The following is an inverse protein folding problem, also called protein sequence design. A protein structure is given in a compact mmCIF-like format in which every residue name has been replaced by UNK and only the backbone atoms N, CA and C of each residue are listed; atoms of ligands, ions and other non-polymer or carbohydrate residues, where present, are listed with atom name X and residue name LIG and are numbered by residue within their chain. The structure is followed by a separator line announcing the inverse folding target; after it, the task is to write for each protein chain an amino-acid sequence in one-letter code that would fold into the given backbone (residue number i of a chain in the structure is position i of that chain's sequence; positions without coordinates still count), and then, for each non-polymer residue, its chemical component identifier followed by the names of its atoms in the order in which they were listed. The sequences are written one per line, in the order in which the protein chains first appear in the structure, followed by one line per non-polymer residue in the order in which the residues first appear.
data_IF_466904063658
#
_entry.id   IF_466904063658
#
_cell.length_a   1.000
_cell.length_b   1.000
_cell.length_c   1.000
_cell.angle_alpha   90.00
_cell.angle_beta   90.00
_cell.angle_gamma   90.00
#
_symmetry.space_group_name_H-M   'P 1'
#
loop_
_entity.id
_entity.type
_entity.pdbx_description
1 polymer ?
#
# COMPACT_ATOMS: atom_id res chain seq x y z
N UNK A 1 -44.07 -63.70 -25.93
CA UNK A 1 -43.71 -62.05 -26.24
C UNK A 1 -43.01 -61.13 -25.16
N UNK A 2 -41.72 -61.41 -25.15
CA UNK A 2 -40.85 -60.78 -24.05
C UNK A 2 -40.74 -59.49 -25.14
N UNK A 3 -40.83 -58.12 -24.01
CA UNK A 3 -40.79 -56.95 -24.72
C UNK A 3 -39.17 -56.59 -24.06
N UNK A 4 -38.07 -56.00 -25.15
CA UNK A 4 -37.03 -55.78 -24.16
C UNK A 4 -36.34 -54.23 -24.45
N UNK A 5 -36.91 -53.81 -23.15
CA UNK A 5 -37.04 -52.12 -23.08
C UNK A 5 -36.88 -52.08 -21.85
N UNK A 6 -35.21 -52.54 -20.99
CA UNK A 6 -34.93 -52.41 -19.68
C UNK A 6 -33.63 -52.29 -19.57
N UNK A 7 -32.65 -52.44 -20.74
CA UNK A 7 -31.01 -52.44 -20.40
C UNK A 7 -30.56 -51.17 -20.62
N UNK A 8 -30.92 -49.93 -20.87
CA UNK A 8 -30.26 -49.01 -21.01
C UNK A 8 -30.33 -47.70 -20.53
N UNK A 9 -30.99 -47.95 -18.65
CA UNK A 9 -30.86 -46.64 -18.14
C UNK A 9 -29.52 -47.15 -16.82
N UNK A 10 -29.15 -48.27 -16.68
CA UNK A 10 -28.30 -48.50 -15.53
C UNK A 10 -26.88 -47.73 -15.98
N UNK A 11 -26.83 -48.37 -17.36
CA UNK A 11 -25.21 -47.76 -17.68
C UNK A 11 -25.16 -45.99 -17.53
N UNK A 12 -26.04 -45.32 -17.73
CA UNK A 12 -25.99 -43.99 -17.28
C UNK A 12 -25.89 -43.58 -16.25
N UNK A 13 -26.38 -43.84 -15.31
CA UNK A 13 -26.44 -43.00 -13.36
C UNK A 13 -24.92 -43.46 -13.16
N UNK A 14 -24.68 -44.44 -13.24
CA UNK A 14 -23.55 -45.21 -12.96
C UNK A 14 -21.62 -44.45 -13.63
N UNK A 15 -22.19 -44.35 -14.63
CA UNK A 15 -21.51 -42.83 -15.35
C UNK A 15 -20.93 -41.84 -14.96
N UNK A 16 -22.64 -41.36 -14.66
CA UNK A 16 -22.85 -39.75 -14.25
C UNK A 16 -22.91 -39.70 -12.09
N UNK A 17 -22.54 -40.50 -12.07
CA UNK A 17 -22.23 -40.79 -10.34
C UNK A 17 -20.23 -40.79 -10.14
N UNK A 18 -19.89 -41.34 -10.84
CA UNK A 18 -18.43 -41.49 -11.44
C UNK A 18 -17.34 -40.42 -11.75
N UNK A 19 -18.24 -39.49 -12.42
CA UNK A 19 -17.68 -38.42 -12.86
C UNK A 19 -18.18 -37.43 -12.23
N UNK A 20 -18.93 -37.23 -11.21
CA UNK A 20 -19.63 -36.07 -10.19
C UNK A 20 -19.17 -35.87 -9.12
N UNK A 21 -18.11 -36.97 -8.48
CA UNK A 21 -17.20 -36.43 -7.21
C UNK A 21 -15.86 -35.73 -7.75
N UNK A 22 -15.13 -36.01 -8.53
CA UNK A 22 -13.99 -35.19 -9.44
C UNK A 22 -14.42 -34.45 -10.01
N UNK A 23 -15.75 -33.84 -10.89
CA UNK A 23 -16.00 -32.90 -10.82
C UNK A 23 -16.47 -31.55 -9.88
N UNK A 24 -16.91 -31.92 -9.03
CA UNK A 24 -17.29 -31.37 -8.00
C UNK A 24 -15.79 -31.05 -7.53
N UNK A 25 -14.86 -31.67 -7.06
CA UNK A 25 -13.93 -31.44 -6.26
C UNK A 25 -12.49 -30.36 -7.60
N UNK A 26 -13.17 -30.48 -8.93
CA UNK A 26 -12.72 -29.22 -9.72
C UNK A 26 -12.74 -28.53 -9.88
N UNK A 27 -14.19 -28.03 -9.40
CA UNK A 27 -15.03 -27.19 -9.78
C UNK A 27 -14.24 -26.56 -8.12
N UNK A 28 -14.46 -26.74 -7.15
CA UNK A 28 -13.92 -25.86 -6.35
C UNK A 28 -12.31 -25.70 -5.99
N UNK A 29 -11.77 -26.24 -6.29
CA UNK A 29 -10.48 -25.83 -6.79
C UNK A 29 -10.26 -24.74 -7.46
N UNK A 30 -11.23 -24.71 -8.79
CA UNK A 30 -11.16 -23.83 -9.65
C UNK A 30 -11.78 -22.63 -8.96
N UNK A 31 -12.96 -22.52 -8.25
CA UNK A 31 -13.00 -21.20 -7.65
C UNK A 31 -12.34 -20.60 -6.54
N UNK A 32 -11.98 -21.49 -5.68
CA UNK A 32 -10.54 -21.65 -5.00
C UNK A 32 -9.63 -20.85 -5.87
N UNK A 33 -9.12 -21.13 -6.69
CA UNK A 33 -7.89 -20.50 -7.44
C UNK A 33 -8.31 -18.94 -7.94
N UNK A 34 -9.85 -18.94 -8.31
CA UNK A 34 -9.93 -17.97 -8.94
C UNK A 34 -10.07 -16.75 -7.80
N UNK A 35 -10.70 -17.20 -6.43
CA UNK A 35 -11.06 -16.19 -5.33
C UNK A 35 -9.70 -15.99 -4.54
N UNK A 36 -8.69 -16.42 -4.27
CA UNK A 36 -7.01 -16.28 -4.10
C UNK A 36 -6.74 -15.53 -5.59
N UNK A 37 -7.04 -15.42 -6.59
CA UNK A 37 -6.25 -14.88 -7.73
C UNK A 37 -6.97 -13.80 -7.52
N UNK A 38 -8.46 -13.07 -7.62
CA UNK A 38 -9.02 -12.27 -7.56
C UNK A 38 -8.40 -11.62 -5.69
N UNK A 39 -8.29 -12.31 -4.84
CA UNK A 39 -7.48 -11.61 -3.71
C UNK A 39 -6.65 -11.12 -3.57
N UNK A 40 -5.59 -11.59 -4.41
CA UNK A 40 -4.02 -11.43 -4.36
C UNK A 40 -3.81 -10.17 -5.39
N UNK A 41 -4.42 -10.41 -6.79
CA UNK A 41 -4.74 -8.92 -7.81
C UNK A 41 -5.37 -8.02 -6.89
N UNK A 42 -6.54 -7.84 -6.05
CA UNK A 42 -6.98 -6.87 -5.59
C UNK A 42 -5.83 -6.19 -4.47
N UNK A 43 -4.93 -6.66 -3.58
CA UNK A 43 -4.13 -6.83 -2.32
C UNK A 43 -3.08 -6.08 -3.32
N UNK A 44 -2.43 -6.47 -4.59
CA UNK A 44 -1.49 -5.97 -5.14
C UNK A 44 -1.80 -4.67 -5.79
N UNK A 45 -3.28 -4.36 -5.89
CA UNK A 45 -3.43 -2.72 -6.65
C UNK A 45 -4.19 -1.99 -5.53
N UNK A 46 -4.70 -2.55 -4.17
CA UNK A 46 -4.54 -1.97 -3.50
C UNK A 46 -4.08 -1.30 -2.19
N UNK A 47 -2.51 -2.03 -2.63
CA UNK A 47 -1.81 -1.82 -1.80
C UNK A 47 -0.27 -0.61 -1.95
N UNK A 48 -0.06 -0.08 -1.00
CA UNK A 48 1.02 1.40 -1.47
C UNK A 48 2.16 0.42 -1.97
N UNK A 49 2.84 1.24 -3.04
CA UNK A 49 4.08 0.44 -3.32
C UNK A 49 5.20 1.56 -3.03
N UNK A 50 6.05 1.64 -1.92
CA UNK A 50 6.42 2.50 -1.18
C UNK A 50 7.63 3.09 -2.09
N UNK A 51 8.46 2.54 -2.84
CA UNK A 51 9.50 2.72 -3.75
C UNK A 51 9.10 3.34 -4.66
N UNK A 52 7.63 3.45 -5.04
CA UNK A 52 7.52 4.32 -6.17
C UNK A 52 6.54 5.03 -5.76
N UNK A 53 6.21 5.50 -4.39
CA UNK A 53 5.87 6.62 -3.64
C UNK A 53 7.70 7.26 -3.48
N UNK A 54 8.45 6.76 -3.37
CA UNK A 54 9.64 7.53 -2.72
C UNK A 54 10.36 7.91 -4.01
N UNK A 55 10.33 7.38 -5.51
CA UNK A 55 10.60 7.50 -6.59
C UNK A 55 9.46 9.20 -7.25
N UNK A 56 8.59 9.34 -6.86
CA UNK A 56 8.27 9.96 -7.19
C UNK A 56 7.85 11.49 -6.65
N UNK A 57 8.34 11.59 -5.22
CA UNK A 57 8.60 12.58 -4.61
C UNK A 57 10.47 13.45 -4.59
N UNK A 58 10.98 12.29 -4.53
CA UNK A 58 12.23 12.71 -4.73
C UNK A 58 13.51 12.64 -5.64
N UNK A 59 14.21 13.23 -6.01
CA UNK A 59 15.09 13.43 -6.91
C UNK A 59 16.31 12.03 -6.72
N UNK A 60 16.40 11.98 -5.24
CA UNK A 60 17.52 11.13 -4.63
C UNK A 60 17.18 9.91 -5.14
N UNK A 61 18.85 8.90 -5.88
CA UNK A 61 18.17 7.33 -5.96
C UNK A 61 18.29 6.56 -4.90
N UNK A 62 17.04 5.66 -4.77
CA UNK A 62 16.57 4.75 -3.60
C UNK A 62 17.58 4.52 -3.44
N UNK A 63 18.78 3.21 -4.43
CA UNK A 63 19.75 3.38 -3.45
C UNK A 63 20.82 4.15 -2.91
N UNK A 64 20.42 4.68 -2.42
CA UNK A 64 21.73 5.50 -1.26
C UNK A 64 20.59 5.92 0.22
N UNK A 65 19.44 5.12 0.16
CA UNK A 65 18.78 4.99 1.29
C UNK A 65 18.61 3.92 2.27
N UNK A 66 18.90 4.31 3.13
CA UNK A 66 18.43 3.16 4.38
C UNK A 66 17.38 2.94 5.56
N UNK A 67 17.38 1.58 5.81
CA UNK A 67 15.91 1.41 6.71
C UNK A 67 14.90 1.87 6.20
N UNK A 68 14.63 1.51 4.99
CA UNK A 68 13.20 2.11 4.30
C UNK A 68 12.40 1.09 5.17
N UNK A 69 10.95 2.25 5.16
CA UNK A 69 10.03 1.46 5.58
C UNK A 69 8.73 2.32 4.55
N UNK A 70 7.43 1.58 4.66
CA UNK A 70 6.26 2.49 3.79
C UNK A 70 5.34 1.52 4.16
N UNK A 71 3.83 2.39 3.92
CA UNK A 71 2.50 1.95 4.03
C UNK A 71 1.55 2.71 3.82
N UNK A 72 0.40 2.49 3.98
CA UNK A 72 -1.30 3.38 3.92
C UNK A 72 -2.45 2.38 2.86
N UNK A 73 -2.94 2.97 2.17
CA UNK A 73 -4.19 2.38 2.05
C UNK A 73 -4.61 3.41 0.50
N UNK A 74 -4.86 3.06 -0.54
CA UNK A 74 -5.34 3.57 -1.63
C UNK A 74 -6.82 2.86 -1.49
N UNK A 75 -7.63 3.73 -0.94
CA UNK A 75 -8.92 3.95 -1.05
C UNK A 75 -9.71 5.18 -1.32
N UNK A 76 -10.95 5.18 -1.22
CA UNK A 76 -11.19 6.99 -1.51
C UNK A 76 -11.04 7.45 -0.32
N UNK A 77 -10.13 7.67 0.13
CA UNK A 77 -9.35 8.76 1.17
C UNK A 77 -8.21 8.11 0.89
N UNK A 78 -7.39 7.96 -0.08
CA UNK A 78 -5.81 7.76 -0.32
C UNK A 78 -5.27 8.15 0.86
N UNK A 79 -4.04 7.52 1.52
CA UNK A 79 -3.30 7.67 2.32
C UNK A 79 -1.96 7.12 2.10
N UNK A 80 -0.36 7.47 2.34
CA UNK A 80 0.28 6.95 1.78
C UNK A 80 1.65 7.48 2.80
N UNK A 81 2.75 6.60 3.20
CA UNK A 81 3.29 7.43 3.98
C UNK A 81 5.17 6.35 3.63
N UNK A 82 5.56 7.15 4.03
CA UNK A 82 7.51 6.20 3.99
C UNK A 82 8.33 6.86 4.70
N UNK A 83 9.13 6.35 5.54
CA UNK A 83 10.34 6.84 6.64
C UNK A 83 11.42 6.17 5.51
N UNK A 84 12.49 6.88 6.23
CA UNK A 84 14.13 6.29 5.23
C UNK A 84 15.14 7.07 6.32
N UNK A 85 16.23 6.68 6.39
CA UNK A 85 17.48 7.22 6.33
C UNK A 85 18.16 7.74 5.28
N UNK A 86 18.63 8.23 5.18
CA UNK A 86 19.89 9.29 4.12
C UNK A 86 20.53 10.34 4.65
N UNK A 87 21.66 10.41 4.32
CA UNK A 87 22.91 11.64 5.01
C UNK A 87 22.50 12.73 4.48
N UNK A 88 22.11 14.13 5.14
CA UNK A 88 21.49 15.21 4.73
C UNK A 88 20.09 14.66 4.09
N UNK A 89 19.80 16.56 4.16
CA UNK A 89 18.43 16.45 3.60
C UNK A 89 18.22 15.69 2.13
N UNK A 90 16.72 15.35 1.82
CA UNK A 90 16.35 14.47 0.62
C UNK A 90 16.17 15.57 -0.48
N UNK A 91 16.16 15.72 -1.48
CA UNK A 91 15.87 16.57 -2.60
C UNK A 91 14.54 16.13 -3.14
N UNK A 92 13.44 17.24 -3.01
CA UNK A 92 12.57 17.50 -3.50
C UNK A 92 12.18 17.54 -4.96
N UNK A 93 11.30 16.83 -6.17
CA UNK A 93 11.16 17.48 -6.96
C UNK A 93 10.58 18.44 -7.37
N UNK A 94 9.41 18.78 -6.22
CA UNK A 94 8.56 20.16 -6.34
C UNK A 94 9.51 20.85 -5.20
N UNK A 95 10.35 20.79 -4.81
CA UNK A 95 10.53 22.03 -3.33
C UNK A 95 10.28 22.81 -3.18
N UNK A 96 9.58 23.57 -4.19
CA UNK A 96 9.09 25.22 -4.55
C UNK A 96 8.00 25.21 -4.33
N UNK A 97 7.17 23.91 -3.95
CA UNK A 97 5.57 23.81 -4.03
C UNK A 97 5.45 23.34 -2.77
N UNK A 98 6.46 23.55 -1.69
CA UNK A 98 6.49 22.63 0.10
C UNK A 98 6.87 24.20 0.28
N UNK A 99 5.75 25.07 0.31
CA UNK A 99 6.49 26.44 1.06
C UNK A 99 5.33 26.73 2.55
N UNK A 100 4.49 25.54 3.06
CA UNK A 100 3.70 25.94 4.09
C UNK A 100 4.88 25.08 5.10
N UNK A 101 5.50 25.67 6.43
CA UNK A 101 5.39 25.10 7.77
C UNK A 101 4.32 24.89 8.97
N UNK A 102 3.46 24.67 8.58
CA UNK A 102 1.81 24.87 9.19
C UNK A 102 1.90 23.64 9.50
N UNK A 103 1.64 23.16 10.91
CA UNK A 103 0.93 22.00 11.81
C UNK A 103 2.27 21.20 11.82
N UNK A 104 4.38 21.71 11.95
CA UNK A 104 4.97 20.91 12.43
C UNK A 104 4.41 19.75 14.00
N UNK A 105 4.09 20.32 14.74
CA UNK A 105 3.69 19.78 15.77
C UNK A 105 2.42 18.59 15.68
N UNK A 106 1.80 18.58 14.87
CA UNK A 106 0.86 17.65 14.30
C UNK A 106 1.59 16.46 13.21
N UNK A 107 1.84 17.23 12.41
CA UNK A 107 3.03 16.06 11.42
C UNK A 107 3.50 14.78 12.40
N UNK A 108 4.65 15.40 13.05
CA UNK A 108 5.38 14.91 13.96
C UNK A 108 4.91 14.40 14.95
N UNK A 109 3.61 14.46 15.16
CA UNK A 109 2.59 13.64 16.60
C UNK A 109 2.45 12.53 15.54
N UNK A 110 1.74 12.66 15.13
CA UNK A 110 1.00 11.50 13.82
C UNK A 110 2.19 10.47 13.38
N UNK A 111 2.91 10.85 12.77
CA UNK A 111 4.78 9.91 12.84
C UNK A 111 4.90 9.42 13.77
N UNK A 112 4.92 9.64 15.44
CA UNK A 112 5.64 9.54 16.28
C UNK A 112 4.49 8.04 16.50
N UNK A 113 3.15 8.82 16.79
CA UNK A 113 1.65 7.24 16.61
C UNK A 113 2.43 6.12 15.61
N UNK A 114 2.74 6.37 14.52
CA UNK A 114 2.83 5.21 13.58
C UNK A 114 4.06 4.46 13.69
N UNK A 115 5.35 5.09 14.20
CA UNK A 115 6.53 4.81 14.53
C UNK A 115 7.17 5.17 15.20
N UNK A 116 6.81 4.86 16.55
CA UNK A 116 7.34 5.46 18.10
C UNK A 116 8.85 4.93 18.57
N UNK A 117 9.34 3.55 17.52
CA UNK A 117 10.32 3.72 18.10
C UNK A 117 11.46 4.57 17.46
N UNK A 118 11.19 5.68 16.70
CA UNK A 118 11.85 6.54 15.66
C UNK A 118 12.74 7.95 16.51
N UNK A 119 13.90 7.79 16.90
CA UNK A 119 14.41 8.84 17.70
C UNK A 119 14.77 9.88 16.91
N UNK A 120 14.35 10.55 15.89
CA UNK A 120 14.54 11.65 15.57
C UNK A 120 12.73 12.51 15.75
N UNK A 121 11.87 11.46 15.71
CA UNK A 121 10.13 11.85 16.33
C UNK A 121 10.20 11.88 17.83
N UNK A 122 11.01 11.82 18.32
CA UNK A 122 10.72 12.09 19.97
C UNK A 122 11.11 13.83 20.51
N UNK A 123 10.26 14.21 21.26
CA UNK A 123 10.20 15.55 22.22
C UNK A 123 11.76 16.27 21.76
N UNK A 124 12.39 15.72 22.49
CA UNK A 124 13.86 15.74 22.90
C UNK A 124 14.68 16.14 21.51
N UNK A 125 14.40 15.81 20.41
CA UNK A 125 14.68 15.92 18.91
C UNK A 125 14.13 16.86 18.36
N UNK A 126 12.51 17.68 18.49
CA UNK A 126 11.98 18.66 17.95
C UNK A 126 12.73 19.55 17.61
N UNK A 127 13.61 20.34 17.69
CA UNK A 127 14.42 21.54 17.24
C UNK A 127 15.30 21.20 16.27
N UNK A 128 15.82 19.70 16.24
CA UNK A 128 16.13 19.49 14.87
C UNK A 128 15.23 18.99 13.72
N UNK A 129 14.08 18.98 13.91
CA UNK A 129 13.00 18.93 12.94
C UNK A 129 12.90 20.08 11.60
N UNK A 130 13.00 20.19 10.19
CA UNK A 130 12.67 20.33 10.18
C UNK A 130 11.39 20.27 9.12
N UNK A 131 10.13 21.01 8.95
CA UNK A 131 9.26 20.17 8.36
C UNK A 131 8.80 21.48 6.79
N UNK A 132 8.57 20.54 5.74
CA UNK A 132 7.67 21.50 4.74
C UNK A 132 6.21 20.80 4.25
N UNK A 133 5.39 21.02 4.11
CA UNK A 133 4.09 21.16 3.57
C UNK A 133 3.72 21.61 1.98
N UNK A 134 3.27 20.80 1.52
CA UNK A 134 2.31 20.88 0.73
C UNK A 134 0.73 20.61 0.34
N UNK A 135 0.06 21.45 -0.42
CA UNK A 135 -1.45 21.17 -0.75
C UNK A 135 -1.58 21.65 -2.06
N UNK A 136 -2.00 20.20 -2.99
CA UNK A 136 -2.01 20.32 -4.16
C UNK A 136 -3.94 19.96 -4.37
N UNK A 137 -4.57 21.76 -4.71
CA UNK A 137 -5.98 21.12 -4.78
C UNK A 137 -5.79 20.93 -6.39
N UNK A 138 -6.56 20.60 -7.32
CA UNK A 138 -7.69 20.28 -8.63
C UNK A 138 -8.61 19.81 -8.50
N UNK A 139 -9.12 19.74 -9.72
CA UNK A 139 -10.80 20.41 -9.37
C UNK A 139 -11.64 19.14 -8.87
N UNK A 140 -11.04 18.04 -9.00
CA UNK A 140 -11.70 17.14 -8.47
C UNK A 140 -10.92 16.38 -7.06
N UNK A 141 -9.88 16.80 -6.99
CA UNK A 141 -9.13 15.88 -5.66
C UNK A 141 -8.17 16.74 -4.86
N UNK A 142 -8.05 16.70 -3.44
CA UNK A 142 -7.25 17.52 -2.99
C UNK A 142 -6.07 16.73 -2.00
N UNK A 143 -4.91 16.69 -2.49
CA UNK A 143 -3.87 15.90 -1.67
C UNK A 143 -3.10 17.25 -0.51
N UNK A 144 -2.85 16.30 0.37
CA UNK A 144 -2.21 17.12 1.12
C UNK A 144 -0.71 16.62 1.34
N UNK A 145 0.66 16.94 1.54
CA UNK A 145 1.68 16.01 1.59
C UNK A 145 2.53 16.89 2.83
N UNK A 146 2.89 16.09 3.82
CA UNK A 146 4.09 16.49 4.84
C UNK A 146 5.10 15.98 4.79
N UNK A 147 6.58 16.63 4.60
CA UNK A 147 7.93 16.18 4.44
C UNK A 147 8.51 16.97 5.62
N UNK A 148 9.41 15.75 6.66
CA UNK A 148 9.94 16.01 8.10
C UNK A 148 11.27 15.61 7.53
N UNK A 149 12.24 16.37 8.03
CA UNK A 149 13.37 15.94 7.96
C UNK A 149 14.53 16.28 9.36
N UNK A 150 15.25 14.86 10.15
CA UNK A 150 15.85 15.55 11.04
C UNK A 150 17.24 15.63 10.81
N UNK A 151 18.21 16.28 10.62
CA UNK A 151 19.17 16.88 10.80
C UNK A 151 20.07 16.01 11.50
N UNK A 152 19.86 15.89 12.70
CA UNK A 152 20.60 15.32 13.92
C UNK A 152 20.46 13.73 13.48
N UNK A 153 19.74 13.18 12.99
CA UNK A 153 19.34 11.45 12.94
C UNK A 153 19.22 11.22 11.23
N UNK A 154 19.26 12.21 10.70
CA UNK A 154 19.32 11.65 9.12
C UNK A 154 18.02 11.30 8.94
N UNK A 155 17.29 11.22 9.79
CA UNK A 155 15.51 10.78 9.26
C UNK A 155 14.49 11.27 8.63
N UNK A 156 14.13 10.79 7.55
CA UNK A 156 12.95 10.95 6.73
C UNK A 156 11.88 10.56 7.10
N UNK A 157 10.85 11.53 7.08
CA UNK A 157 9.34 10.92 6.91
C UNK A 157 8.26 11.32 5.98
N UNK A 158 7.84 10.84 5.35
CA UNK A 158 6.48 11.38 4.23
C UNK A 158 5.54 11.38 4.03
N UNK A 159 4.46 11.91 4.01
CA UNK A 159 3.15 11.44 4.02
C UNK A 159 2.14 12.08 3.00
N UNK A 160 1.53 11.33 2.48
CA UNK A 160 0.63 11.96 1.49
C UNK A 160 -0.81 11.15 1.94
N UNK A 161 -1.44 12.21 1.86
CA UNK A 161 -2.88 12.02 2.39
C UNK A 161 -4.13 13.05 1.68
N UNK A 162 -5.43 12.68 0.91
CA UNK A 162 -6.17 13.27 0.51
C UNK A 162 -7.47 12.67 0.02
N UNK A 163 -8.64 13.40 -0.77
CA UNK A 163 -9.39 12.90 -1.09
C UNK A 163 -9.81 13.26 -2.88
#
# INVERSE_FOLDING_TARGET
MNNPRESTNLGADDAMTRFRGPLTILAVVLVGLCIWYVYTAMKDRYTVKPEKLFNSIFEDNFSDVKDFKGGGEISAHEEKWIYFKKTGEAELKDKHSFDGEDRAEVARRWFAELLPDKEGLKPEFRKYLKIRSKVDSRTDHIKRQWYLFNWRTDEHFYREWGY
#
